data_IF_948438581217
#
_entry.id   IF_948438581217
#
_cell.length_a   1.000
_cell.length_b   1.000
_cell.length_c   1.000
_cell.angle_alpha   90.00
_cell.angle_beta   90.00
_cell.angle_gamma   90.00
#
_symmetry.space_group_name_H-M   'P 1'
#
loop_
_entity.id
_entity.type
_entity.pdbx_description
1 polymer ?
#
# COMPACT_ATOMS: atom_id res chain seq x y z
N UNK A 1 -1.00 -1.62 26.85
CA UNK A 1 -0.51 -1.17 25.35
C UNK A 1 -0.37 -1.39 24.28
N UNK A 2 -1.10 -1.36 23.35
CA UNK A 2 -1.13 -1.70 22.29
C UNK A 2 -0.26 -2.47 21.66
N UNK A 3 -0.13 -3.46 21.56
CA UNK A 3 1.19 -3.61 20.98
C UNK A 3 0.85 -4.06 19.57
N UNK A 4 1.53 -3.30 18.66
CA UNK A 4 1.43 -3.63 17.39
C UNK A 4 2.02 -5.00 17.75
N UNK A 5 1.60 -6.04 16.88
CA UNK A 5 2.50 -6.97 16.75
C UNK A 5 3.54 -7.46 15.24
N UNK A 6 3.97 -7.94 15.75
CA UNK A 6 5.47 -7.96 14.65
C UNK A 6 5.22 -8.18 13.61
N UNK A 7 3.96 -8.99 12.98
CA UNK A 7 3.35 -9.24 11.56
C UNK A 7 2.84 -7.94 10.56
N UNK A 8 2.29 -7.08 11.92
CA UNK A 8 2.07 -6.14 11.29
C UNK A 8 3.18 -5.29 10.95
N UNK A 9 3.99 -4.73 11.80
CA UNK A 9 5.25 -3.90 11.27
C UNK A 9 6.36 -4.53 10.48
N UNK A 10 6.16 -5.90 10.64
CA UNK A 10 6.92 -6.40 9.24
C UNK A 10 6.19 -5.95 7.57
N UNK A 11 4.43 -6.41 7.64
CA UNK A 11 3.99 -5.97 6.61
C UNK A 11 3.98 -4.74 5.75
N UNK A 12 3.74 -3.99 6.71
CA UNK A 12 4.11 -2.21 6.33
C UNK A 12 5.24 -1.93 5.64
N UNK A 13 6.92 -2.71 6.66
CA UNK A 13 8.05 -2.18 6.50
C UNK A 13 8.12 -2.88 5.07
N UNK A 14 8.04 -3.90 4.68
CA UNK A 14 7.89 -4.93 3.75
C UNK A 14 7.10 -4.14 2.24
N UNK A 15 5.79 -3.66 2.63
CA UNK A 15 5.13 -3.32 1.88
C UNK A 15 5.15 -1.78 1.10
N UNK A 16 5.67 -1.13 1.94
CA UNK A 16 6.54 0.36 1.78
C UNK A 16 7.61 0.26 1.34
N UNK A 17 8.56 -0.66 1.22
CA UNK A 17 9.63 -0.56 0.68
C UNK A 17 9.35 -1.15 -0.81
N UNK A 18 8.67 -2.40 -0.91
CA UNK A 18 8.41 -2.92 -2.49
C UNK A 18 7.98 -1.22 -3.42
N UNK A 19 6.80 -0.89 -2.47
CA UNK A 19 6.54 0.47 -3.12
C UNK A 19 7.45 1.72 -3.47
N UNK A 20 8.29 1.96 -2.72
CA UNK A 20 9.39 2.62 -2.66
C UNK A 20 10.31 2.65 -3.52
N UNK A 21 10.83 1.34 -3.66
CA UNK A 21 11.87 0.68 -4.68
C UNK A 21 11.61 0.16 -5.73
N UNK A 22 10.12 -0.33 -6.07
CA UNK A 22 9.71 -1.18 -7.43
C UNK A 22 8.71 -0.50 -7.98
N UNK A 23 7.86 -0.41 -7.24
CA UNK A 23 6.50 0.17 -8.17
C UNK A 23 6.32 1.82 -8.37
N UNK A 24 6.93 2.97 -7.24
CA UNK A 24 6.64 4.16 -7.50
C UNK A 24 6.91 4.81 -8.61
N UNK A 25 7.95 4.28 -9.13
CA UNK A 25 8.44 5.09 -10.42
C UNK A 25 7.01 4.89 -11.86
N UNK A 26 6.68 3.56 -11.53
CA UNK A 26 6.04 3.06 -12.58
C UNK A 26 3.75 3.12 -12.17
N UNK A 27 4.18 3.83 -10.67
CA UNK A 27 2.32 4.07 -10.17
C UNK A 27 2.51 5.38 -9.76
N UNK A 28 3.02 6.28 -9.81
CA UNK A 28 2.96 7.30 -9.27
C UNK A 28 2.98 8.35 -10.74
N UNK A 29 1.89 8.29 -11.39
CA UNK A 29 1.10 9.00 -12.41
C UNK A 29 0.00 9.66 -11.95
N UNK A 30 -0.44 10.57 -12.75
CA UNK A 30 -1.47 11.61 -12.65
C UNK A 30 -2.63 11.30 -12.67
N UNK A 31 -2.43 10.10 -13.39
CA UNK A 31 -3.90 9.25 -13.23
C UNK A 31 -3.91 8.56 -11.86
N UNK A 32 -2.85 8.31 -11.28
CA UNK A 32 -3.24 7.29 -10.35
C UNK A 32 -2.48 7.98 -8.87
N UNK A 33 -2.30 9.35 -8.89
CA UNK A 33 -2.10 10.06 -7.53
C UNK A 33 -3.42 10.15 -6.81
N UNK A 34 -3.64 10.08 -5.53
CA UNK A 34 -4.75 9.60 -4.68
C UNK A 34 -5.67 8.20 -4.54
N UNK A 35 -5.00 6.95 -5.50
CA UNK A 35 -6.11 6.42 -5.40
C UNK A 35 -4.96 5.13 -4.31
N UNK A 36 -5.63 4.13 -3.60
CA UNK A 36 -4.87 2.83 -3.62
C UNK A 36 -4.28 2.16 -3.98
N UNK A 37 -3.41 1.79 -3.32
CA UNK A 37 -2.68 0.50 -3.87
C UNK A 37 -2.37 -0.83 -3.00
N UNK A 38 -2.65 -1.70 -2.99
CA UNK A 38 -2.76 -3.20 -2.54
C UNK A 38 -1.46 -3.99 -3.16
N UNK A 39 -0.68 -4.21 -2.13
CA UNK A 39 0.24 -4.90 -2.32
C UNK A 39 0.77 -6.36 -1.74
N UNK A 40 0.46 -7.34 -2.10
CA UNK A 40 1.12 -8.62 -1.71
C UNK A 40 2.70 -8.44 -1.81
N UNK A 41 2.81 -8.71 -0.70
CA UNK A 41 4.41 -8.82 0.12
C UNK A 41 4.92 -9.73 -0.26
N UNK A 42 4.46 -10.96 -0.43
CA UNK A 42 4.64 -12.20 -0.82
C UNK A 42 5.52 -12.65 -1.48
N UNK A 43 4.64 -11.21 -2.60
CA UNK A 43 4.78 -11.73 -4.32
C UNK A 43 5.24 -10.07 -5.10
N UNK A 44 4.80 -9.23 -4.58
CA UNK A 44 4.60 -8.13 -5.30
C UNK A 44 4.10 -7.61 -5.94
N UNK A 45 2.80 -8.64 -6.34
CA UNK A 45 1.55 -8.11 -6.96
C UNK A 45 1.07 -7.21 -6.61
N UNK A 46 0.13 -6.73 -7.28
CA UNK A 46 -0.42 -5.61 -6.80
C UNK A 46 -1.83 -4.70 -7.47
N UNK A 47 -2.74 -3.96 -6.65
CA UNK A 47 -3.91 -3.62 -7.49
C UNK A 47 -4.16 -2.22 -7.18
N UNK A 48 -4.35 -1.73 -7.72
CA UNK A 48 -4.73 -0.02 -7.79
C UNK A 48 -6.06 0.41 -7.89
N UNK A 49 -6.53 0.89 -7.53
CA UNK A 49 -8.25 1.52 -6.69
C UNK A 49 -8.56 1.94 -6.01
N UNK A 50 -10.03 2.57 -6.29
CA UNK A 50 -10.26 4.13 -5.46
C UNK A 50 -10.69 3.68 -4.14
N UNK A 51 -11.36 2.13 -4.19
CA UNK A 51 -11.73 1.99 -2.57
C UNK A 51 -10.85 0.88 -1.78
N UNK A 52 -11.01 0.56 -1.34
CA UNK A 52 -10.04 -0.41 -0.37
C UNK A 52 -9.98 -1.73 -0.69
N UNK A 53 -11.69 -2.02 -0.11
CA UNK A 53 -12.39 -3.32 -0.60
C UNK A 53 -12.27 -3.77 -1.50
N UNK A 54 -12.64 -3.32 -2.50
CA UNK A 54 -12.52 -4.18 -3.90
C UNK A 54 -11.25 -4.14 -4.50
N UNK A 55 -10.52 -3.36 -3.81
CA UNK A 55 -9.37 -3.43 -4.37
C UNK A 55 -8.19 -4.57 -3.96
N UNK A 56 -8.40 -4.90 -2.63
CA UNK A 56 -7.80 -6.15 -2.06
C UNK A 56 -8.68 -7.19 -2.48
N UNK A 57 -9.98 -7.27 -3.08
CA UNK A 57 -10.15 -8.48 -3.68
C UNK A 57 -9.54 -8.83 -4.77
N UNK A 58 -9.61 -7.74 -5.75
CA UNK A 58 -9.19 -7.93 -6.70
C UNK A 58 -7.91 -8.85 -6.40
N UNK A 59 -7.03 -8.50 -5.97
CA UNK A 59 -5.50 -8.89 -5.69
C UNK A 59 -5.90 -9.83 -5.10
N UNK A 60 -6.58 -10.35 -4.17
CA UNK A 60 -6.50 -11.75 -3.37
C UNK A 60 -7.29 -12.57 -4.51
N UNK A 61 -8.31 -12.44 -5.52
CA UNK A 61 -8.14 -13.41 -6.66
C UNK A 61 -7.46 -13.86 -7.25
N UNK A 62 -6.40 -13.38 -6.98
CA UNK A 62 -4.67 -13.67 -7.84
C UNK A 62 -3.86 -14.63 -6.88
N UNK A 63 -3.84 -13.55 -5.61
CA UNK A 63 -3.20 -14.01 -4.81
C UNK A 63 -3.94 -14.26 -3.60
N UNK A 64 -4.53 -15.42 -3.25
CA UNK A 64 -5.59 -15.91 -2.72
C UNK A 64 -5.13 -15.72 -1.16
N UNK A 65 -3.82 -16.48 -0.95
CA UNK A 65 -2.92 -15.85 0.38
C UNK A 65 -2.13 -14.54 0.64
N UNK A 66 -2.50 -13.84 0.07
CA UNK A 66 -1.65 -12.60 -0.04
C UNK A 66 -1.87 -11.50 1.31
N UNK A 67 -1.17 -11.24 1.74
CA UNK A 67 -0.36 -10.42 3.18
C UNK A 67 -0.45 -8.99 2.62
N UNK A 68 -1.18 -8.27 2.67
CA UNK A 68 -1.83 -7.21 1.78
C UNK A 68 -1.52 -5.74 2.68
N UNK A 69 -0.55 -4.84 1.71
CA UNK A 69 0.15 -3.55 2.37
C UNK A 69 -0.75 -2.76 1.39
N UNK A 70 -1.63 -1.86 1.79
CA UNK A 70 -2.16 -0.89 1.17
C UNK A 70 -1.88 0.71 1.84
N UNK A 71 -1.65 1.11 0.50
CA UNK A 71 -1.29 3.10 0.66
C UNK A 71 -1.54 3.60 0.12
N UNK A 72 -1.59 4.69 -0.18
CA UNK A 72 -2.42 6.18 -0.59
C UNK A 72 -0.99 6.38 -2.14
N UNK A 73 -1.39 6.26 -3.59
CA UNK A 73 -0.27 6.85 -4.12
C UNK A 73 -0.13 8.21 -4.07
N UNK A 74 1.03 8.82 -3.89
CA UNK A 74 1.72 9.90 -3.65
C UNK A 74 1.32 10.62 -2.68
N UNK A 75 0.99 9.85 -1.97
CA UNK A 75 0.71 10.48 -0.16
C UNK A 75 1.24 9.69 0.50
N UNK A 76 1.77 10.85 1.64
CA UNK A 76 3.01 9.61 2.68
C UNK A 76 2.03 9.16 3.28
N UNK A 77 1.54 7.63 3.30
CA UNK A 77 0.54 7.08 3.87
C UNK A 77 1.37 6.70 5.54
N UNK A 78 2.16 6.89 5.26
CA UNK A 78 2.57 5.84 6.94
C UNK A 78 2.80 7.06 8.17
N UNK A 79 2.28 7.91 7.61
CA UNK A 79 2.13 8.97 8.51
C UNK A 79 0.01 9.05 8.55
N UNK A 80 -0.17 8.48 8.42
CA UNK A 80 -1.48 8.90 8.28
C UNK A 80 -1.98 9.05 9.87
N UNK A 81 -1.21 7.98 10.70
CA UNK A 81 -2.16 7.27 12.36
C UNK A 81 -1.83 8.76 13.06
N UNK A 82 -2.97 9.01 13.62
CA UNK A 82 -3.07 9.89 14.39
C UNK A 82 -2.89 11.46 13.85
N UNK A 83 -2.83 11.76 11.99
CA UNK A 83 -2.56 12.74 11.64
C UNK A 83 -3.22 13.06 10.23
N UNK A 84 -2.59 14.40 10.27
CA UNK A 84 -2.89 14.43 8.17
C UNK A 84 -2.30 13.57 7.49
N UNK A 85 -2.68 13.10 6.06
CA UNK A 85 -2.27 12.55 5.39
C UNK A 85 -1.36 13.65 4.32
N UNK A 86 -0.31 13.57 4.55
CA UNK A 86 0.53 14.96 3.13
C UNK A 86 0.67 14.43 1.87
N UNK A 87 0.44 15.06 1.24
CA UNK A 87 0.66 14.46 -0.27
C UNK A 87 2.52 14.71 -0.69
N UNK A 88 3.07 13.86 -1.20
CA UNK A 88 4.51 13.65 -1.28
C UNK A 88 5.14 14.59 -2.38
N UNK A 89 5.76 15.52 -1.88
CA UNK A 89 6.60 15.92 -2.98
C UNK A 89 7.57 15.56 -3.69
N UNK A 90 7.81 15.79 -5.20
CA UNK A 90 8.00 15.24 -5.76
C UNK A 90 9.67 15.64 -6.45
#
# INVERSE_FOLDING_TARGET
MASTTPTDDRISRIGHEIYETRLRPTVETDENIGKLISIDINTGDYEIGDDLIPTVRLLRQRQPDAQVWTERIGYNAVYAVGGSIHRRER
#
